data_IF_259234257615
#
_entry.id   IF_259234257615
#
_cell.length_a   1.000
_cell.length_b   1.000
_cell.length_c   1.000
_cell.angle_alpha   90.00
_cell.angle_beta   90.00
_cell.angle_gamma   90.00
#
_symmetry.space_group_name_H-M   'P 1'
#
loop_
_entity.id
_entity.type
_entity.pdbx_description
1 polymer ?
#
# COMPACT_ATOMS: atom_id res chain seq x y z
N UNK A 1 17.48 -22.74 -1.24
CA UNK A 1 17.23 -23.79 -1.36
C UNK A 1 18.59 -24.76 -1.58
N UNK A 2 18.37 -25.64 -0.83
CA UNK A 2 19.74 -26.97 -1.30
C UNK A 2 19.35 -27.85 -2.62
N UNK A 3 20.62 -27.46 -3.58
CA UNK A 3 21.05 -28.25 -4.75
C UNK A 3 21.77 -29.31 -4.64
N UNK A 4 22.40 -29.73 -3.37
CA UNK A 4 23.15 -30.52 -3.16
C UNK A 4 23.44 -31.29 -4.46
N UNK A 5 24.67 -32.51 -4.28
CA UNK A 5 24.32 -34.02 -5.42
C UNK A 5 23.42 -34.54 -4.71
N UNK A 6 23.48 -34.68 -3.15
CA UNK A 6 22.20 -35.96 -2.47
C UNK A 6 20.74 -35.91 -2.82
N UNK A 7 20.62 -34.10 -3.45
CA UNK A 7 18.91 -33.57 -3.80
C UNK A 7 18.56 -34.00 -5.54
N UNK A 8 19.56 -34.45 -5.78
CA UNK A 8 19.76 -35.55 -7.13
C UNK A 8 19.14 -36.54 -7.89
N UNK A 9 18.84 -37.19 -6.61
CA UNK A 9 18.24 -38.67 -6.35
C UNK A 9 16.99 -38.57 -7.02
N UNK A 10 16.58 -39.37 -7.82
CA UNK A 10 14.90 -39.21 -8.70
C UNK A 10 14.17 -39.41 -7.71
N UNK A 11 13.74 -39.62 -6.13
CA UNK A 11 13.05 -40.05 -5.78
C UNK A 11 12.95 -38.87 -5.11
N UNK A 12 13.74 -37.76 -4.63
CA UNK A 12 14.21 -36.87 -4.06
C UNK A 12 13.29 -35.24 -4.92
N UNK A 13 14.52 -35.71 -6.68
CA UNK A 13 13.86 -34.72 -7.29
C UNK A 13 11.99 -34.90 -7.38
N UNK A 14 11.99 -36.11 -7.20
CA UNK A 14 10.07 -35.76 -7.51
C UNK A 14 9.51 -35.61 -6.71
N UNK A 15 9.82 -35.29 -5.78
CA UNK A 15 9.06 -34.37 -4.20
C UNK A 15 9.45 -33.27 -4.31
N UNK A 16 10.93 -33.00 -4.50
CA UNK A 16 11.44 -31.67 -4.59
C UNK A 16 11.97 -30.93 -5.70
N UNK A 17 10.79 -30.97 -6.81
CA UNK A 17 11.57 -30.69 -8.02
C UNK A 17 12.67 -29.02 -7.94
N UNK A 18 12.42 -28.43 -7.62
CA UNK A 18 13.42 -27.44 -7.27
C UNK A 18 14.55 -26.93 -6.36
N UNK A 19 14.67 -28.60 -5.86
CA UNK A 19 15.61 -28.96 -4.73
C UNK A 19 14.74 -28.41 -3.26
N UNK A 20 15.47 -29.07 -1.97
CA UNK A 20 14.72 -29.40 -0.70
C UNK A 20 15.37 -27.99 0.11
N UNK A 21 14.30 -27.72 0.86
CA UNK A 21 14.00 -26.04 1.35
C UNK A 21 15.27 -26.14 2.83
N UNK A 22 16.24 -25.31 2.74
CA UNK A 22 16.98 -24.97 4.17
C UNK A 22 16.00 -24.58 5.20
N UNK A 23 16.41 -25.66 6.04
CA UNK A 23 15.91 -24.89 7.49
C UNK A 23 16.57 -25.00 8.40
N UNK A 24 16.34 -24.23 9.39
CA UNK A 24 17.07 -23.99 10.63
C UNK A 24 17.74 -25.08 11.57
N UNK A 25 19.20 -24.86 12.06
CA UNK A 25 19.87 -25.73 12.53
C UNK A 25 19.09 -26.96 13.60
N UNK A 26 18.39 -26.45 14.30
CA UNK A 26 17.59 -26.86 15.03
C UNK A 26 16.57 -27.89 14.50
N UNK A 27 15.85 -27.82 13.04
CA UNK A 27 14.99 -28.94 12.89
C UNK A 27 15.70 -29.87 11.62
N UNK A 28 16.98 -29.79 11.53
CA UNK A 28 18.10 -30.52 10.29
C UNK A 28 17.65 -32.43 10.89
N UNK A 29 18.01 -32.42 12.11
CA UNK A 29 18.44 -34.02 12.19
C UNK A 29 16.81 -34.68 11.74
N UNK A 30 15.82 -34.14 11.78
CA UNK A 30 14.40 -34.14 11.63
C UNK A 30 13.97 -34.69 10.02
N UNK A 31 14.82 -33.21 9.54
CA UNK A 31 14.32 -32.98 7.74
C UNK A 31 15.17 -33.87 7.37
N UNK A 32 16.32 -33.94 7.53
CA UNK A 32 17.02 -35.00 6.87
C UNK A 32 16.50 -36.29 7.11
N UNK A 33 15.66 -36.84 7.87
CA UNK A 33 15.11 -38.52 8.65
C UNK A 33 13.89 -38.29 7.77
N UNK A 34 13.25 -37.01 7.20
CA UNK A 34 12.02 -36.81 6.15
C UNK A 34 12.45 -37.06 4.73
N UNK A 35 13.25 -35.84 4.15
CA UNK A 35 13.94 -35.95 3.51
C UNK A 35 14.69 -37.47 2.47
N UNK A 36 15.87 -37.99 3.31
CA UNK A 36 16.78 -38.83 3.04
C UNK A 36 15.66 -40.14 3.29
N UNK A 37 15.07 -40.57 4.22
CA UNK A 37 14.65 -41.74 4.96
C UNK A 37 13.57 -42.39 5.30
N UNK A 38 12.12 -41.46 4.35
CA UNK A 38 10.69 -41.72 4.47
C UNK A 38 10.07 -41.34 5.60
N UNK A 39 10.76 -40.81 6.59
CA UNK A 39 9.74 -40.39 7.73
C UNK A 39 9.14 -39.54 7.62
N UNK A 40 8.09 -39.66 8.82
CA UNK A 40 6.84 -38.74 8.44
C UNK A 40 7.97 -36.75 8.40
N UNK A 41 6.61 -36.33 7.96
CA UNK A 41 6.79 -34.63 7.71
C UNK A 41 6.77 -33.91 9.27
N UNK A 42 8.23 -33.39 9.97
CA UNK A 42 8.35 -32.53 10.63
C UNK A 42 7.19 -31.48 10.80
N UNK A 43 6.19 -31.51 12.16
CA UNK A 43 5.04 -30.70 12.37
C UNK A 43 5.37 -28.99 12.09
N UNK A 44 6.47 -28.66 12.63
CA UNK A 44 7.27 -27.54 13.01
C UNK A 44 8.61 -27.39 12.67
N UNK A 45 8.83 -27.26 11.20
CA UNK A 45 10.05 -27.09 10.65
C UNK A 45 9.98 -25.14 10.44
N UNK A 46 11.18 -24.57 10.74
CA UNK A 46 11.47 -23.09 10.44
C UNK A 46 11.95 -23.12 9.59
N UNK A 47 12.50 -22.07 8.62
CA UNK A 47 13.67 -21.95 7.52
C UNK A 47 14.43 -21.61 8.05
N UNK A 48 15.25 -20.73 7.41
CA UNK A 48 16.68 -20.10 7.92
C UNK A 48 16.47 -18.40 7.39
N UNK A 49 17.40 -17.52 8.29
CA UNK A 49 17.31 -16.05 8.20
C UNK A 49 18.26 -15.80 6.92
N UNK A 50 17.15 -14.55 5.87
CA UNK A 50 17.84 -14.35 4.95
C UNK A 50 17.70 -12.96 5.02
N UNK A 51 19.30 -12.28 4.09
CA UNK A 51 19.35 -10.88 4.28
C UNK A 51 18.46 -10.24 2.92
N UNK A 52 17.62 -8.78 3.02
CA UNK A 52 17.28 -8.03 1.62
C UNK A 52 17.75 -6.97 1.49
N UNK A 53 18.82 -7.42 0.23
CA UNK A 53 19.23 -6.00 0.05
C UNK A 53 19.14 -5.52 -1.45
N UNK A 54 18.87 -4.33 -1.52
CA UNK A 54 18.82 -4.05 -2.77
C UNK A 54 19.70 -2.64 -4.01
N UNK A 55 19.97 -2.74 -4.96
CA UNK A 55 20.74 -2.14 -5.70
C UNK A 55 19.61 -0.54 -6.72
N UNK A 56 19.99 -0.02 -6.24
CA UNK A 56 19.11 1.32 -6.47
C UNK A 56 19.22 1.44 -8.43
N UNK A 57 18.63 2.39 -9.20
CA UNK A 57 19.02 2.64 -10.89
C UNK A 57 20.13 3.95 -10.64
N UNK A 58 20.69 3.72 -9.99
CA UNK A 58 22.02 4.69 -9.83
C UNK A 58 23.22 3.72 -9.23
N UNK A 59 22.66 2.53 -8.99
CA UNK A 59 23.65 1.31 -9.03
C UNK A 59 24.36 1.32 -7.52
N UNK A 60 23.38 1.93 -6.48
CA UNK A 60 24.03 1.94 -4.93
C UNK A 60 23.16 0.76 -4.49
N UNK A 61 24.42 0.37 -3.28
CA UNK A 61 23.58 -0.78 -2.86
C UNK A 61 22.71 -0.03 -0.78
N UNK A 62 22.03 -0.75 -1.01
CA UNK A 62 20.83 -0.01 0.41
C UNK A 62 20.39 -1.57 0.86
N UNK A 63 20.99 -2.03 2.05
CA UNK A 63 20.51 -2.80 2.75
C UNK A 63 19.03 -2.23 3.45
N UNK A 64 18.00 -3.31 3.69
CA UNK A 64 16.78 -3.01 3.95
C UNK A 64 16.36 -3.56 5.02
N UNK A 65 16.77 -5.21 5.17
CA UNK A 65 16.50 -5.58 6.09
C UNK A 65 16.87 -7.36 6.07
N UNK A 66 15.53 -8.12 6.43
CA UNK A 66 15.99 -9.52 6.90
C UNK A 66 14.74 -10.12 7.49
N UNK A 67 14.54 -11.58 6.76
CA UNK A 67 13.04 -12.32 7.07
C UNK A 67 13.70 -13.93 7.47
N UNK A 68 13.06 -14.65 7.75
CA UNK A 68 13.06 -16.00 8.22
C UNK A 68 12.16 -16.43 6.78
N UNK A 69 12.98 -17.36 6.32
CA UNK A 69 11.79 -18.39 5.28
C UNK A 69 10.99 -19.25 6.19
N UNK A 70 9.76 -19.80 5.50
CA UNK A 70 8.94 -20.43 6.05
C UNK A 70 9.69 -22.44 5.66
N UNK A 71 9.29 -23.10 5.97
CA UNK A 71 9.26 -24.52 5.52
C UNK A 71 9.19 -25.27 4.13
N UNK A 72 8.76 -24.22 3.33
CA UNK A 72 9.43 -24.57 1.51
C UNK A 72 10.35 -23.36 1.11
N UNK A 73 10.71 -22.98 1.59
CA UNK A 73 12.06 -21.70 1.97
C UNK A 73 11.78 -20.57 1.50
N UNK A 74 9.87 -20.50 1.13
CA UNK A 74 9.62 -19.29 0.37
C UNK A 74 9.79 -17.79 1.78
N UNK A 75 9.88 -16.90 1.31
CA UNK A 75 9.66 -15.51 2.83
C UNK A 75 9.35 -14.24 1.56
N UNK A 76 8.24 -13.72 2.36
CA UNK A 76 7.88 -12.27 1.58
C UNK A 76 8.14 -11.11 2.36
N UNK A 77 8.77 -10.07 2.01
CA UNK A 77 9.39 -8.68 2.55
C UNK A 77 8.11 -7.27 2.09
N UNK A 78 7.91 -6.39 2.69
CA UNK A 78 7.08 -5.61 2.49
C UNK A 78 8.19 -4.36 1.99
N UNK A 79 8.40 -4.24 1.24
CA UNK A 79 9.08 -2.77 0.53
C UNK A 79 8.25 -2.19 -0.51
N UNK A 80 8.77 -0.58 0.17
CA UNK A 80 8.43 0.34 -0.88
C UNK A 80 9.60 0.99 -1.80
N UNK A 81 9.65 0.67 -2.85
CA UNK A 81 10.75 0.89 -3.69
C UNK A 81 10.76 2.97 -3.23
N UNK A 82 12.11 3.70 -3.44
CA UNK A 82 12.08 5.24 -3.21
C UNK A 82 12.02 6.20 -4.27
N UNK A 83 12.40 5.22 -5.36
CA UNK A 83 12.41 6.70 -6.60
C UNK A 83 11.84 5.14 -7.72
N UNK A 84 11.86 5.56 -9.01
CA UNK A 84 11.20 4.60 -10.10
C UNK A 84 12.42 4.44 -10.70
N UNK A 85 12.47 3.63 -11.60
CA UNK A 85 13.42 2.77 -12.67
C UNK A 85 13.96 1.14 -12.29
N UNK A 86 14.74 0.78 -12.97
CA UNK A 86 15.11 -0.73 -12.61
C UNK A 86 15.80 -1.02 -11.09
N UNK A 87 15.23 -1.83 -10.33
CA UNK A 87 15.60 -2.02 -8.96
C UNK A 87 16.13 -3.31 -8.95
N UNK A 88 17.43 -3.65 -8.79
CA UNK A 88 17.91 -5.74 -8.44
C UNK A 88 18.03 -5.78 -6.85
N UNK A 89 16.91 -6.36 -6.64
CA UNK A 89 16.96 -7.30 -5.53
C UNK A 89 17.63 -8.21 -5.28
N UNK A 90 18.70 -8.42 -4.04
CA UNK A 90 19.18 -9.27 -3.72
C UNK A 90 19.27 -10.06 -2.50
N UNK A 91 18.77 -11.18 -2.28
CA UNK A 91 18.80 -11.87 -0.88
C UNK A 91 19.98 -12.94 -0.68
N UNK A 92 20.46 -12.84 0.59
CA UNK A 92 21.45 -13.62 0.65
C UNK A 92 21.17 -14.41 1.80
N UNK A 93 21.24 -15.69 2.01
CA UNK A 93 21.58 -16.69 3.08
C UNK A 93 23.23 -16.68 3.82
N UNK A 94 23.02 -16.71 4.18
CA UNK A 94 24.44 -15.91 5.17
C UNK A 94 25.64 -17.45 5.64
N UNK A 95 24.34 -18.48 5.59
CA UNK A 95 25.33 -19.58 5.79
C UNK A 95 24.47 -20.25 7.33
N UNK A 96 24.74 -21.15 7.38
CA UNK A 96 24.37 -21.71 8.95
C UNK A 96 25.48 -23.04 9.26
N UNK A 97 25.51 -23.60 10.31
CA UNK A 97 26.15 -24.64 10.35
C UNK A 97 26.27 -26.15 9.69
N UNK A 98 24.57 -25.85 9.00
CA UNK A 98 24.04 -27.31 8.22
C UNK A 98 24.27 -26.95 6.66
N UNK A 99 24.62 -25.17 6.30
CA UNK A 99 24.22 -25.05 4.73
C UNK A 99 25.29 -23.98 4.86
N UNK A 100 26.14 -24.24 3.03
CA UNK A 100 27.05 -22.88 3.08
C UNK A 100 26.11 -21.67 2.23
N UNK A 101 26.80 -20.75 2.73
CA UNK A 101 26.24 -19.43 2.50
C UNK A 101 26.44 -19.30 0.77
N UNK A 102 24.78 -18.67 0.52
CA UNK A 102 24.33 -18.59 -0.99
C UNK A 102 23.23 -17.15 -0.99
N UNK A 103 23.14 -16.54 -2.14
CA UNK A 103 22.31 -15.19 -2.54
C UNK A 103 21.53 -15.62 -4.16
N UNK A 104 21.23 -14.97 -4.04
CA UNK A 104 19.79 -14.95 -5.25
C UNK A 104 19.52 -13.41 -5.86
N UNK A 105 19.43 -12.78 -6.74
CA UNK A 105 19.12 -12.06 -7.76
C UNK A 105 17.90 -12.03 -8.46
N UNK A 106 16.92 -10.77 -8.24
CA UNK A 106 15.99 -10.99 -9.67
C UNK A 106 16.06 -9.22 -9.38
N UNK A 107 15.53 -8.94 -10.55
CA UNK A 107 15.47 -7.53 -11.11
C UNK A 107 13.57 -6.92 -11.45
N UNK A 108 13.40 -6.18 -10.73
CA UNK A 108 12.09 -5.90 -10.88
C UNK A 108 12.10 -3.99 -11.61
N UNK A 109 11.25 -3.15 -12.35
CA UNK A 109 10.89 -2.25 -13.14
C UNK A 109 9.62 -1.64 -12.19
N UNK A 110 10.05 -0.39 -11.44
CA UNK A 110 9.06 0.41 -10.98
C UNK A 110 9.11 1.34 -11.81
N UNK A 111 7.66 1.50 -12.27
CA UNK A 111 7.28 2.42 -12.95
C UNK A 111 6.17 3.44 -12.16
N UNK A 112 6.01 5.04 -12.57
CA UNK A 112 5.44 5.73 -12.25
C UNK A 112 4.07 5.34 -11.63
N UNK A 113 3.66 5.48 -10.28
CA UNK A 113 1.88 5.48 -10.08
C UNK A 113 0.86 6.27 -11.24
N UNK A 114 -0.42 5.23 -11.73
CA UNK A 114 -1.29 5.94 -12.36
C UNK A 114 -1.59 7.22 -12.13
N UNK A 115 -2.11 8.24 -12.37
CA UNK A 115 -3.02 9.54 -12.01
C UNK A 115 -4.07 9.20 -11.43
N UNK A 116 -4.49 9.65 -9.97
CA UNK A 116 -5.49 9.53 -9.47
C UNK A 116 -6.64 10.45 -10.26
N UNK A 117 -7.66 9.22 -10.54
CA UNK A 117 -8.99 9.83 -11.13
C UNK A 117 -9.48 11.37 -10.40
N UNK A 118 -9.59 12.39 -11.59
CA UNK A 118 -9.94 13.17 -10.70
C UNK A 118 -11.44 13.29 -10.44
N UNK A 119 -11.88 13.50 -8.90
CA UNK A 119 -13.39 13.67 -8.83
C UNK A 119 -13.78 14.43 -9.69
N UNK A 120 -15.15 14.05 -10.01
CA UNK A 120 -16.05 15.26 -10.91
C UNK A 120 -16.08 15.91 -9.97
N UNK A 121 -15.61 17.63 -10.61
CA UNK A 121 -16.23 18.32 -10.01
C UNK A 121 -17.89 18.70 -9.92
N UNK A 122 -18.09 18.90 -8.92
CA UNK A 122 -19.51 19.29 -8.62
C UNK A 122 -19.96 20.16 -9.31
N UNK A 123 -21.01 19.98 -9.94
CA UNK A 123 -21.46 22.01 -10.70
C UNK A 123 -21.44 22.48 -9.45
N UNK A 124 -21.01 23.64 -10.11
CA UNK A 124 -21.44 24.74 -9.38
C UNK A 124 -22.84 25.02 -8.99
N UNK A 125 -23.16 25.05 -7.84
CA UNK A 125 -24.55 25.10 -7.32
C UNK A 125 -24.97 27.31 -7.88
N UNK A 126 -25.99 27.15 -8.70
CA UNK A 126 -26.22 28.77 -9.19
C UNK A 126 -26.08 29.56 -7.93
N UNK A 127 -25.60 30.20 -7.86
CA UNK A 127 -25.36 31.73 -6.74
C UNK A 127 -27.02 31.93 -6.84
N UNK A 128 -28.16 32.07 -5.79
CA UNK A 128 -29.24 32.60 -5.68
C UNK A 128 -28.95 33.93 -5.94
N UNK A 129 -29.79 34.65 -6.34
CA UNK A 129 -29.53 36.04 -6.63
C UNK A 129 -29.99 36.56 -5.51
N UNK A 130 -29.30 37.92 -4.97
CA UNK A 130 -29.31 38.47 -3.72
C UNK A 130 -30.41 39.72 -3.64
N UNK A 131 -31.79 39.32 -3.07
CA UNK A 131 -32.95 40.21 -3.28
C UNK A 131 -33.37 41.15 -1.76
N UNK A 132 -32.32 40.95 -0.83
CA UNK A 132 -32.61 41.52 0.22
C UNK A 132 -32.65 43.18 0.63
N UNK A 133 -31.94 43.50 -0.91
CA UNK A 133 -32.19 44.96 -1.48
C UNK A 133 -33.14 45.60 -1.47
N UNK A 134 -33.81 44.73 -2.62
CA UNK A 134 -35.23 44.67 -3.38
C UNK A 134 -36.15 44.54 -2.16
N UNK A 135 -36.21 44.16 -1.62
CA UNK A 135 -37.21 43.92 -0.43
C UNK A 135 -37.26 45.14 0.34
N UNK A 136 -35.98 45.36 0.88
CA UNK A 136 -35.91 46.36 1.97
C UNK A 136 -36.13 47.92 1.39
N UNK A 137 -35.55 48.14 -0.49
CA UNK A 137 -36.45 49.60 -0.45
C UNK A 137 -37.75 49.04 -0.97
N UNK A 138 -38.52 48.15 -1.30
CA UNK A 138 -40.18 47.55 -1.35
C UNK A 138 -40.67 48.09 0.06
N UNK A 139 -40.12 47.79 1.19
CA UNK A 139 -41.01 47.94 2.39
C UNK A 139 -40.54 49.71 2.75
N UNK A 140 -39.62 50.23 2.08
CA UNK A 140 -39.43 51.53 2.80
C UNK A 140 -40.90 52.49 1.91
N UNK A 141 -40.48 51.75 0.51
CA UNK A 141 -41.12 52.97 -0.60
C UNK A 141 -42.89 52.28 -0.11
N UNK A 142 -43.49 51.37 0.67
CA UNK A 142 -44.53 51.04 1.35
C UNK A 142 -44.72 51.94 2.91
N UNK A 143 -43.77 52.07 3.69
CA UNK A 143 -43.87 52.54 4.68
C UNK A 143 -43.69 54.64 3.98
N UNK A 144 -43.50 54.85 3.65
CA UNK A 144 -43.55 55.70 2.70
C UNK A 144 -45.30 56.40 2.53
N UNK A 145 -45.32 55.67 1.51
CA UNK A 145 -46.54 55.84 0.99
C UNK A 145 -47.98 55.66 2.80
N UNK A 146 -48.13 54.56 2.76
CA UNK A 146 -48.97 54.83 4.06
C UNK A 146 -48.79 55.90 5.07
N UNK A 147 -47.54 56.73 5.27
CA UNK A 147 -47.00 57.63 6.04
C UNK A 147 -47.70 59.20 5.29
N UNK A 148 -47.88 59.06 4.09
CA UNK A 148 -48.28 60.06 3.01
C UNK A 148 -49.93 60.23 3.16
N UNK A 149 -50.08 58.51 2.93
CA UNK A 149 -51.81 58.44 3.42
C UNK A 149 -52.53 58.52 4.42
N UNK A 150 -52.15 58.25 5.52
CA UNK A 150 -52.40 58.67 6.93
C UNK A 150 -51.95 60.09 7.19
N UNK A 151 -51.21 60.90 6.44
CA UNK A 151 -50.81 62.46 6.63
C UNK A 151 -51.97 63.75 5.73
N UNK A 152 -52.48 62.61 4.47
CA UNK A 152 -53.48 63.24 3.80
C UNK A 152 -54.84 62.51 4.34
N UNK A 153 -55.34 62.02 4.92
CA UNK A 153 -56.47 61.88 5.94
C UNK A 153 -56.23 62.55 6.93
N UNK A 154 -55.63 63.31 7.40
CA UNK A 154 -55.35 63.77 8.95
C UNK A 154 -55.51 65.03 8.47
N UNK A 155 -55.13 65.73 7.38
CA UNK A 155 -55.19 66.94 6.82
C UNK A 155 -56.51 67.24 6.60
N UNK A 156 -57.30 66.19 5.61
CA UNK A 156 -58.47 66.19 4.90
C UNK A 156 -59.57 66.55 6.47
N UNK A 157 -59.52 65.73 7.42
CA UNK A 157 -59.99 65.74 8.85
C UNK A 157 -59.86 67.20 9.68
N UNK A 158 -58.79 67.96 9.44
CA UNK A 158 -58.46 68.86 9.97
C UNK A 158 -59.13 70.35 8.91
N UNK A 159 -59.16 70.17 7.75
CA UNK A 159 -60.02 71.26 6.72
C UNK A 159 -61.72 71.54 7.12
N UNK A 160 -62.25 70.16 7.63
CA UNK A 160 -63.70 70.15 7.72
C UNK A 160 -64.29 70.48 9.15
N UNK A 161 -63.43 71.10 9.98
CA UNK A 161 -63.95 71.96 11.14
C UNK A 161 -63.17 73.33 11.31
#
# INVERSE_FOLDING_TARGET
MDVSPGTKDSRIALRFPNGVPAVADENMSEWMLYVYKQFPRPANVKGVWVTFDVIGPDGKWEHVGGTTTDDSGMFSIPWKPPKEGLWTIVITFPGSKSYYPSYARTSILVEPAPPTPETPQMPEIPTIPDYTLIFAAIIALVIIAILIGAYSIYDHRKLKK
#
